data_IF_646620102154
#
_entry.id   IF_646620102154
#
_cell.length_a   1.000
_cell.length_b   1.000
_cell.length_c   1.000
_cell.angle_alpha   90.00
_cell.angle_beta   90.00
_cell.angle_gamma   90.00
#
_symmetry.space_group_name_H-M   'P 1'
#
loop_
_entity.id
_entity.type
_entity.pdbx_description
1 polymer ?
#
# COMPACT_ATOMS: atom_id res chain seq x y z
N UNK A 1 5.83 15.05 -8.86
CA UNK A 1 5.34 15.40 -7.73
C UNK A 1 3.54 14.81 -7.57
N UNK A 2 2.96 14.16 -8.87
CA UNK A 2 1.22 13.23 -8.43
C UNK A 2 2.10 12.02 -7.96
N UNK A 3 3.22 11.10 -8.57
CA UNK A 3 3.42 9.95 -8.57
C UNK A 3 3.36 9.50 -6.79
N UNK A 4 3.84 10.49 -6.01
CA UNK A 4 4.15 10.21 -4.43
C UNK A 4 2.62 9.75 -3.61
N UNK A 5 1.65 10.39 -4.41
CA UNK A 5 0.50 10.44 -3.92
C UNK A 5 -0.23 9.13 -3.59
N UNK A 6 -0.49 8.52 -5.07
CA UNK A 6 -0.26 7.07 -5.12
C UNK A 6 0.29 5.77 -4.19
N UNK A 7 1.29 6.55 -3.36
CA UNK A 7 2.13 5.40 -2.47
C UNK A 7 1.61 5.71 -0.98
N UNK A 8 0.43 6.94 -0.70
CA UNK A 8 -0.10 7.54 0.48
C UNK A 8 -0.63 6.23 1.53
N UNK A 9 -0.06 5.46 2.48
CA UNK A 9 -0.67 4.20 3.42
C UNK A 9 -1.98 4.51 3.91
N UNK A 10 -2.10 6.35 4.05
CA UNK A 10 -3.17 6.88 4.56
C UNK A 10 -4.37 7.12 3.40
N UNK A 11 -4.82 6.67 2.10
CA UNK A 11 -5.63 7.09 1.11
C UNK A 11 -7.16 6.43 1.63
N UNK A 12 -8.03 6.76 1.48
CA UNK A 12 -9.76 6.08 2.22
C UNK A 12 -9.51 5.11 1.26
N UNK A 13 -10.43 4.01 1.66
CA UNK A 13 -11.12 2.71 1.00
C UNK A 13 -9.93 1.51 0.57
N UNK A 14 -8.67 2.05 1.49
CA UNK A 14 -7.41 1.00 1.20
C UNK A 14 -8.48 -0.69 1.51
N UNK A 15 -7.46 -1.35 0.64
CA UNK A 15 -8.34 -2.70 0.85
C UNK A 15 -7.06 -3.13 2.43
N UNK A 16 -8.25 -4.51 2.78
CA UNK A 16 -8.20 -4.81 4.51
C UNK A 16 -6.64 -5.25 4.33
N UNK A 17 -6.60 -6.06 3.29
CA UNK A 17 -5.34 -7.02 2.98
C UNK A 17 -3.95 -6.76 2.67
N UNK A 18 -3.99 -4.95 2.34
CA UNK A 18 -2.78 -4.03 2.09
C UNK A 18 -2.03 -4.28 3.16
N UNK A 19 -0.79 -4.39 3.36
CA UNK A 19 0.37 -4.68 4.38
C UNK A 19 1.10 -3.66 3.77
N UNK A 20 2.35 -2.81 4.51
CA UNK A 20 3.04 -2.12 4.11
C UNK A 20 3.98 -1.69 5.61
N UNK A 21 5.25 -1.65 5.37
CA UNK A 21 6.39 -0.96 5.95
C UNK A 21 7.08 -0.44 6.42
N UNK A 22 6.96 1.22 6.78
CA UNK A 22 7.76 2.45 6.75
C UNK A 22 9.27 1.87 7.71
N UNK A 23 10.34 2.47 7.03
CA UNK A 23 10.98 2.56 7.80
C UNK A 23 11.26 3.87 8.84
N UNK A 24 11.79 4.16 9.74
CA UNK A 24 12.07 5.56 10.42
C UNK A 24 13.47 5.82 11.05
N UNK A 25 14.07 6.45 10.78
CA UNK A 25 15.26 7.82 11.31
C UNK A 25 14.79 8.55 12.19
N UNK A 26 15.46 8.12 13.59
CA UNK A 26 15.23 8.80 14.82
C UNK A 26 16.09 10.59 14.18
N UNK A 27 15.45 11.17 13.21
CA UNK A 27 16.07 13.15 12.99
C UNK A 27 14.79 13.45 13.20
N UNK A 28 15.09 14.84 13.95
CA UNK A 28 13.77 16.21 13.63
C UNK A 28 13.62 15.73 12.23
N UNK A 29 11.99 16.31 11.77
CA UNK A 29 11.82 16.46 10.58
C UNK A 29 12.16 17.94 10.30
N UNK A 30 12.78 17.71 8.96
CA UNK A 30 12.64 18.90 7.87
C UNK A 30 12.02 18.88 7.33
N UNK A 31 11.42 20.79 6.87
CA UNK A 31 10.34 20.76 6.10
C UNK A 31 11.01 21.21 4.70
N UNK A 32 12.35 21.60 4.60
CA UNK A 32 12.65 21.31 3.49
C UNK A 32 12.83 19.98 2.82
N UNK A 33 13.16 19.22 3.49
CA UNK A 33 13.19 17.90 3.21
C UNK A 33 11.85 16.59 2.83
N UNK A 34 12.17 16.31 1.97
CA UNK A 34 10.53 15.36 1.43
C UNK A 34 10.49 14.10 2.62
N UNK A 35 9.25 13.57 3.18
CA UNK A 35 9.37 12.30 3.44
C UNK A 35 9.73 11.44 2.42
N UNK A 36 10.62 10.28 3.40
CA UNK A 36 11.02 9.45 2.21
C UNK A 36 9.96 8.21 2.43
N UNK A 37 9.63 7.65 1.05
CA UNK A 37 8.47 6.60 1.26
C UNK A 37 9.37 5.67 0.34
N UNK A 38 9.51 4.60 1.05
CA UNK A 38 10.48 3.17 0.22
C UNK A 38 9.64 2.34 -0.78
N UNK A 39 8.32 2.33 -0.46
CA UNK A 39 7.29 1.80 -1.32
C UNK A 39 6.91 0.24 -0.89
N UNK A 40 7.14 -0.03 0.40
CA UNK A 40 7.54 -1.52 -0.01
C UNK A 40 5.84 -1.73 1.12
N UNK A 41 5.39 -2.15 0.01
CA UNK A 41 3.61 -2.89 -0.05
C UNK A 41 3.52 -4.26 -0.37
N UNK A 42 2.74 -4.41 0.41
CA UNK A 42 2.94 -6.08 0.00
C UNK A 42 1.04 -6.74 0.25
N UNK A 43 0.12 -8.01 -0.28
CA UNK A 43 -1.38 -8.66 0.42
C UNK A 43 -1.16 -9.60 1.34
N UNK A 44 -1.43 -9.65 2.11
CA UNK A 44 -1.23 -10.44 3.19
C UNK A 44 -1.55 -11.96 2.50
N UNK A 45 -3.07 -12.31 1.27
CA UNK A 45 -2.92 -13.37 1.28
C UNK A 45 -1.99 -14.15 0.14
N UNK A 46 -1.58 -13.01 -0.63
CA UNK A 46 -0.56 -13.49 -1.77
C UNK A 46 1.11 -13.53 -1.37
N UNK A 47 1.45 -12.71 -0.39
CA UNK A 47 2.43 -12.49 0.72
C UNK A 47 3.38 -12.16 -0.51
N UNK A 48 2.65 -11.18 -1.81
CA UNK A 48 4.30 -10.84 -2.83
C UNK A 48 3.44 -9.38 -2.56
N UNK A 49 3.90 -8.50 -3.53
CA UNK A 49 3.78 -7.09 -4.33
C UNK A 49 2.53 -7.60 -5.09
N UNK A 50 1.89 -8.44 -5.35
CA UNK A 50 1.09 -8.38 -6.38
C UNK A 50 -0.24 -9.19 -5.34
N UNK A 51 -1.88 -8.85 -5.46
CA UNK A 51 -3.06 -9.48 -5.30
C UNK A 51 -3.14 -10.58 -5.53
N UNK A 52 -4.46 -11.19 -5.31
CA UNK A 52 -4.49 -12.52 -6.09
C UNK A 52 -5.27 -12.87 -7.04
N UNK A 53 -5.67 -11.18 -7.36
CA UNK A 53 -6.14 -10.74 -8.81
C UNK A 53 -5.13 -10.53 -10.08
N UNK A 54 -3.53 -10.63 -9.47
CA UNK A 54 -2.47 -10.00 -10.30
C UNK A 54 -2.13 -8.98 -10.13
N UNK A 55 -3.28 -8.20 -9.65
CA UNK A 55 -2.49 -6.20 -9.71
C UNK A 55 -1.87 -5.56 -8.18
N UNK A 56 -1.09 -5.03 -8.63
CA UNK A 56 0.06 -4.21 -7.67
C UNK A 56 -0.93 -4.27 -6.50
N UNK A 57 -0.04 -4.53 -5.33
CA UNK A 57 -0.77 -4.53 -4.10
C UNK A 57 -0.08 -3.09 -3.39
N UNK A 58 -0.78 -2.05 -3.96
CA UNK A 58 -0.42 -0.73 -3.51
C UNK A 58 -1.04 0.78 -3.21
N UNK A 59 -1.23 1.14 -2.37
CA UNK A 59 -2.22 1.92 -2.08
C UNK A 59 -3.12 2.74 -3.02
N UNK A 60 -2.86 3.13 -4.46
CA UNK A 60 -2.73 3.33 -5.45
C UNK A 60 -4.14 2.73 -6.51
N UNK A 61 -3.55 1.25 -6.07
CA UNK A 61 -4.22 0.20 -6.51
C UNK A 61 -5.11 -0.47 -5.63
N UNK A 62 -4.77 -0.63 -4.87
CA UNK A 62 -5.78 -1.32 -3.21
C UNK A 62 -6.89 -0.05 -2.81
N UNK A 63 -6.89 0.71 -2.93
CA UNK A 63 -8.41 1.98 -3.23
C UNK A 63 -9.67 1.72 -3.95
N UNK A 64 -8.84 1.00 -4.89
CA UNK A 64 -10.01 0.50 -5.89
C UNK A 64 -11.26 -0.65 -5.62
N UNK A 65 -12.09 -0.30 -5.10
CA UNK A 65 -13.10 -1.29 -4.47
C UNK A 65 -13.84 -1.87 -6.20
N UNK A 66 -13.87 -1.78 -6.99
CA UNK A 66 -14.13 -2.99 -8.52
C UNK A 66 -12.51 -4.00 -8.16
N UNK A 67 -11.89 -3.91 -7.52
CA UNK A 67 -10.63 -5.23 -7.53
C UNK A 67 -12.28 -6.08 -7.10
N UNK A 68 -12.37 -7.09 -8.05
CA UNK A 68 -12.27 -8.42 -7.07
C UNK A 68 -12.04 -9.21 -5.87
N UNK A 69 -10.72 -9.02 -5.58
CA UNK A 69 -10.20 -9.33 -4.17
C UNK A 69 -10.31 -7.98 -2.83
N UNK A 70 -10.88 -6.81 -3.07
CA UNK A 70 -10.86 -5.82 -2.01
C UNK A 70 -11.67 -5.87 -1.19
N UNK A 71 -12.86 -7.08 -0.83
CA UNK A 71 -13.71 -7.85 -0.86
C UNK A 71 -13.37 -8.80 0.58
N UNK A 72 -12.36 -9.28 0.45
CA UNK A 72 -11.22 -9.79 1.46
C UNK A 72 -12.28 -11.03 1.71
N UNK A 73 -12.92 -12.16 0.86
CA UNK A 73 -13.88 -13.37 0.98
C UNK A 73 -12.74 -14.31 0.09
N UNK A 74 -11.64 -14.24 0.07
CA UNK A 74 -10.17 -14.81 -0.34
C UNK A 74 -9.92 -15.46 0.93
N UNK A 75 -9.61 -17.30 0.76
CA UNK A 75 -8.90 -17.69 1.73
C UNK A 75 -7.74 -17.51 1.93
N UNK A 76 -7.09 -17.06 2.94
CA UNK A 76 -5.22 -17.57 2.83
C UNK A 76 -4.79 -18.33 2.61
N UNK A 77 -3.51 -18.19 1.72
CA UNK A 77 -2.61 -19.16 1.13
C UNK A 77 -1.93 -20.11 1.88
#
# INVERSE_FOLDING_TARGET
MAELDNLNPNRPNLCSSLRWKGMFYPSEKDATVQPSNSGYFWCLHSQTCLGPDGGLAEPGECDKSERKCHQGDLPLA
#
